data_IF_067633950647
#
_entry.id   IF_067633950647
#
_cell.length_a   1.000
_cell.length_b   1.000
_cell.length_c   1.000
_cell.angle_alpha   90.00
_cell.angle_beta   90.00
_cell.angle_gamma   90.00
#
_symmetry.space_group_name_H-M   'P 1'
#
loop_
_entity.id
_entity.type
_entity.pdbx_description
1 polymer ?
#
# COMPACT_ATOMS: atom_id res chain seq x y z
N UNK A 1 18.03 -6.01 7.95
CA UNK A 1 16.84 -6.92 7.48
C UNK A 1 17.43 -7.89 6.96
N UNK A 2 16.71 -9.21 6.74
CA UNK A 2 17.07 -9.93 5.77
C UNK A 2 16.28 -9.70 5.12
N UNK A 3 16.50 -9.52 3.80
CA UNK A 3 16.08 -8.90 2.67
C UNK A 3 14.82 -9.68 2.24
N UNK A 4 14.23 -10.68 2.40
CA UNK A 4 13.32 -11.26 2.42
C UNK A 4 12.16 -10.73 3.38
N UNK A 5 12.52 -10.30 4.87
CA UNK A 5 11.63 -9.66 5.39
C UNK A 5 11.23 -8.26 5.05
N UNK A 6 12.17 -7.17 4.69
CA UNK A 6 11.77 -6.10 4.15
C UNK A 6 10.57 -6.46 2.55
N UNK A 7 11.10 -7.46 1.71
CA UNK A 7 9.57 -7.67 0.94
C UNK A 7 8.63 -8.14 1.09
N UNK A 8 8.64 -8.98 2.50
CA UNK A 8 7.29 -9.54 2.79
C UNK A 8 6.79 -8.38 3.40
N UNK A 9 7.56 -6.80 4.18
CA UNK A 9 6.74 -5.96 4.72
C UNK A 9 6.38 -4.69 3.63
N UNK A 10 7.18 -4.74 2.45
CA UNK A 10 6.71 -4.42 1.31
C UNK A 10 5.66 -4.38 0.87
N UNK A 11 5.62 -5.80 0.48
CA UNK A 11 4.02 -6.79 0.03
C UNK A 11 2.91 -6.38 1.31
N UNK A 12 2.91 -6.41 2.28
CA UNK A 12 1.87 -6.18 3.25
C UNK A 12 1.12 -4.63 3.14
N UNK A 13 2.09 -3.59 3.01
CA UNK A 13 2.20 -2.43 2.80
C UNK A 13 0.90 -2.14 1.08
N UNK A 14 1.31 -2.88 0.11
CA UNK A 14 0.36 -2.50 -0.67
C UNK A 14 -0.33 -3.25 -1.05
N UNK A 15 -0.62 -4.28 -0.47
CA UNK A 15 -2.00 -5.39 -0.09
C UNK A 15 -3.04 -4.22 0.90
N UNK A 16 -2.42 -3.97 2.15
CA UNK A 16 -3.12 -3.11 2.82
C UNK A 16 -3.81 -1.94 1.91
N UNK A 17 -3.18 -1.43 1.21
CA UNK A 17 -3.45 -0.12 0.45
C UNK A 17 -4.64 -0.43 -0.24
N UNK A 18 -4.10 -2.19 -1.32
CA UNK A 18 -5.37 -2.03 -1.62
C UNK A 18 -6.64 -2.66 -0.96
N UNK A 19 -6.65 -3.40 -0.13
CA UNK A 19 -7.50 -3.50 1.14
C UNK A 19 -8.41 -2.15 1.16
N UNK A 20 -7.66 -0.75 1.67
CA UNK A 20 -8.37 0.53 1.64
C UNK A 20 -9.10 0.68 0.76
N UNK A 21 -8.56 0.75 -0.28
CA UNK A 21 -9.37 1.15 -1.71
C UNK A 21 -10.73 0.37 -1.99
N UNK A 22 -10.58 -1.17 -1.90
CA UNK A 22 -12.15 -1.47 -1.77
C UNK A 22 -12.99 -1.43 -1.06
N UNK A 23 -12.46 -0.96 0.84
CA UNK A 23 -13.42 -1.13 2.08
C UNK A 23 -13.98 0.91 1.08
N UNK A 24 -13.38 1.73 0.57
CA UNK A 24 -13.54 2.85 0.59
C UNK A 24 -14.57 3.04 -0.74
N UNK A 25 -15.28 2.10 -1.46
CA UNK A 25 -15.61 1.97 -2.50
C UNK A 25 -16.82 2.45 -2.50
N UNK A 26 -17.34 1.95 -1.68
CA UNK A 26 -18.90 1.42 -0.69
C UNK A 26 -19.11 2.95 -0.25
N UNK A 27 -18.35 3.80 0.22
CA UNK A 27 -18.57 5.21 0.48
C UNK A 27 -18.85 6.44 -0.18
N UNK A 28 -19.72 6.98 0.28
CA UNK A 28 -20.12 8.73 0.00
C UNK A 28 -18.69 9.56 -1.08
N UNK A 29 -17.65 9.14 -0.78
CA UNK A 29 -16.29 10.19 -1.24
C UNK A 29 -15.56 9.04 -1.70
N UNK A 30 -15.72 7.99 -2.95
CA UNK A 30 -14.74 6.60 -3.35
C UNK A 30 -13.47 7.89 -3.86
N UNK A 31 -13.17 8.76 -4.27
CA UNK A 31 -12.04 10.02 -4.59
C UNK A 31 -10.92 9.87 -3.58
N UNK A 32 -11.67 10.06 -2.68
CA UNK A 32 -10.62 10.08 -1.00
C UNK A 32 -10.25 9.08 -0.84
N UNK A 33 -10.77 7.97 -0.73
CA UNK A 33 -10.66 6.54 -0.40
C UNK A 33 -9.64 6.05 -1.45
N UNK A 34 -9.36 6.61 -2.52
CA UNK A 34 -8.21 6.36 -3.73
C UNK A 34 -7.14 7.10 -2.97
N UNK A 35 -7.15 8.40 -2.74
CA UNK A 35 -6.19 8.88 -2.52
C UNK A 35 -4.99 8.21 -1.16
N UNK A 36 -6.05 7.96 -0.10
CA UNK A 36 -5.78 7.49 0.90
C UNK A 36 -5.21 6.12 0.69
N UNK A 37 -5.82 5.26 -0.22
CA UNK A 37 -5.23 3.82 -0.26
C UNK A 37 -3.63 3.81 -1.23
N UNK A 38 -3.32 5.10 -1.90
CA UNK A 38 -2.38 5.15 -3.25
C UNK A 38 -0.88 5.57 -2.14
N UNK A 39 -1.01 5.89 -0.51
CA UNK A 39 -0.05 6.65 0.35
C UNK A 39 0.52 4.70 0.56
N UNK A 40 -0.20 3.55 1.45
CA UNK A 40 0.48 2.72 1.87
C UNK A 40 1.35 1.93 -0.01
N UNK A 41 0.53 1.94 -1.07
CA UNK A 41 0.84 1.45 -1.82
C UNK A 41 2.02 2.08 -2.25
N UNK A 42 2.01 3.59 -2.66
CA UNK A 42 3.44 4.02 -3.27
C UNK A 42 4.76 3.87 -1.82
N UNK A 43 4.55 3.78 -0.94
CA UNK A 43 5.55 3.29 0.12
C UNK A 43 5.57 1.92 0.05
N UNK A 44 4.88 1.06 -0.20
CA UNK A 44 5.25 -0.87 -0.05
C UNK A 44 6.21 -0.44 -1.57
N UNK A 45 5.61 -0.30 -2.48
CA UNK A 45 6.14 0.08 -3.84
C UNK A 45 8.03 0.87 -3.67
N UNK A 46 7.86 1.97 -3.24
CA UNK A 46 8.97 2.47 -3.04
C UNK A 46 9.88 1.87 -2.17
N UNK A 47 9.95 0.84 -1.03
CA UNK A 47 10.28 0.10 -0.35
C UNK A 47 10.88 -1.18 -0.35
N UNK A 48 10.34 -1.79 -1.54
CA UNK A 48 10.68 -2.85 -2.43
C UNK A 48 11.33 -2.95 -3.40
N UNK A 49 11.81 -1.22 -3.95
CA UNK A 49 12.31 -1.33 -5.13
C UNK A 49 14.01 -0.09 -5.07
N UNK A 50 13.80 0.29 -3.60
CA UNK A 50 14.57 1.23 -2.89
C UNK A 50 15.61 -0.14 -2.71
N UNK A 51 17.12 1.30 -2.52
CA UNK A 51 18.24 0.94 -2.07
C UNK A 51 18.71 0.33 -0.77
N UNK A 52 18.47 -1.19 -0.66
CA UNK A 52 18.76 -1.91 0.65
C UNK A 52 20.22 -1.71 1.71
#
# INVERSE_FOLDING_TARGET
>A
MEKALAYAISVALVGFGVLIFFAGLSSSSPALWTIVALVPITIGLVSAFGPV
#
